data_IF_510781189439
#
_entry.id   IF_510781189439
#
_cell.length_a   1.000
_cell.length_b   1.000
_cell.length_c   1.000
_cell.angle_alpha   90.00
_cell.angle_beta   90.00
_cell.angle_gamma   90.00
#
_symmetry.space_group_name_H-M   'P 1'
#
loop_
_entity.id
_entity.type
_entity.pdbx_description
1 polymer ?
#
# COMPACT_ATOMS: atom_id res chain seq x y z
N UNK A 1 -34.55 -19.86 -0.51
CA UNK A 1 -33.92 -18.27 -1.37
C UNK A 1 -32.68 -18.95 -2.12
N UNK A 2 -32.70 -18.73 -3.06
CA UNK A 2 -31.70 -18.91 -3.88
C UNK A 2 -30.26 -17.40 -3.68
N UNK A 3 -28.84 -17.94 -3.04
CA UNK A 3 -27.84 -16.88 -2.92
C UNK A 3 -27.88 -15.90 -3.71
N UNK A 4 -27.23 -14.42 -3.71
CA UNK A 4 -27.35 -13.32 -4.31
C UNK A 4 -25.61 -14.03 -5.33
N UNK A 5 -25.50 -14.33 -4.79
CA UNK A 5 -23.68 -14.85 -5.47
C UNK A 5 -23.89 -15.54 -6.60
N UNK A 6 -25.23 -16.34 -6.55
CA UNK A 6 -25.67 -17.57 -8.07
C UNK A 6 -26.52 -16.30 -8.94
N UNK A 7 -26.92 -15.44 -8.57
CA UNK A 7 -27.44 -14.63 -9.17
C UNK A 7 -26.89 -13.89 -10.04
N UNK A 8 -25.24 -13.26 -9.56
CA UNK A 8 -24.29 -12.87 -10.16
C UNK A 8 -23.84 -13.58 -11.38
N UNK A 9 -23.58 -14.92 -11.31
CA UNK A 9 -22.92 -16.33 -11.82
C UNK A 9 -23.69 -16.34 -13.17
N UNK A 10 -25.27 -16.04 -12.77
CA UNK A 10 -26.57 -17.20 -13.66
C UNK A 10 -27.01 -15.46 -14.89
N UNK A 11 -26.55 -13.90 -14.12
CA UNK A 11 -26.65 -13.07 -15.00
C UNK A 11 -25.84 -12.41 -16.03
N UNK A 12 -24.61 -13.25 -16.16
CA UNK A 12 -23.62 -12.71 -16.73
C UNK A 12 -23.82 -13.39 -18.11
N UNK A 13 -24.29 -14.31 -18.39
CA UNK A 13 -24.57 -15.17 -19.97
C UNK A 13 -25.14 -14.45 -21.14
N UNK A 14 -24.42 -13.86 -21.82
CA UNK A 14 -25.28 -12.72 -23.15
C UNK A 14 -25.61 -14.00 -24.17
N UNK A 15 -26.90 -13.29 -25.10
CA UNK A 15 -27.40 -14.35 -25.86
C UNK A 15 -26.62 -15.06 -26.86
N UNK A 16 -25.40 -14.16 -27.32
CA UNK A 16 -24.60 -14.43 -28.15
C UNK A 16 -23.53 -15.89 -27.68
N UNK A 17 -23.26 -15.71 -26.05
CA UNK A 17 -22.69 -16.64 -25.26
C UNK A 17 -23.69 -18.40 -25.49
N UNK A 18 -25.05 -17.96 -25.51
CA UNK A 18 -25.75 -19.32 -25.58
C UNK A 18 -25.84 -19.96 -27.08
N UNK A 19 -26.00 -18.89 -28.07
CA UNK A 19 -25.80 -19.28 -29.43
C UNK A 19 -24.21 -19.73 -29.53
N UNK A 20 -22.90 -19.43 -29.43
CA UNK A 20 -21.84 -19.93 -29.35
C UNK A 20 -21.55 -21.08 -28.83
N UNK A 21 -22.24 -21.26 -27.63
CA UNK A 21 -21.98 -23.27 -26.83
C UNK A 21 -22.90 -24.28 -27.85
N UNK A 22 -23.68 -23.60 -28.43
CA UNK A 22 -24.66 -24.28 -29.27
C UNK A 22 -24.01 -24.83 -30.93
N UNK A 23 -23.07 -23.93 -30.79
CA UNK A 23 -22.11 -24.08 -31.55
C UNK A 23 -20.22 -24.52 -31.68
N UNK A 24 -20.70 -25.35 -30.65
CA UNK A 24 -19.00 -25.13 -29.87
C UNK A 24 -18.13 -24.66 -30.40
N UNK A 25 -18.35 -23.24 -29.80
CA UNK A 25 -17.17 -22.00 -30.07
C UNK A 25 -16.89 -21.64 -28.54
N UNK A 26 -15.54 -21.37 -28.63
CA UNK A 26 -15.19 -21.25 -27.24
C UNK A 26 -14.56 -19.65 -27.78
N UNK A 27 -14.97 -18.49 -26.16
CA UNK A 27 -14.65 -17.30 -26.50
C UNK A 27 -13.02 -17.18 -26.58
N UNK A 28 -12.77 -16.47 -26.98
CA UNK A 28 -11.27 -16.21 -26.83
C UNK A 28 -10.96 -14.73 -26.71
N UNK A 29 -11.60 -13.96 -26.16
CA UNK A 29 -11.61 -12.44 -25.62
C UNK A 29 -12.21 -11.51 -26.62
N UNK A 30 -12.28 -10.14 -26.33
CA UNK A 30 -12.49 -9.21 -27.17
C UNK A 30 -14.05 -9.54 -27.61
N UNK A 31 -14.93 -10.40 -27.35
CA UNK A 31 -15.96 -10.87 -27.94
C UNK A 31 -15.90 -11.71 -28.82
N UNK A 32 -14.44 -12.37 -29.18
CA UNK A 32 -14.43 -12.97 -30.21
C UNK A 32 -14.98 -14.84 -30.09
N UNK A 33 -15.25 -15.49 -30.51
CA UNK A 33 -15.44 -16.76 -30.52
C UNK A 33 -14.53 -17.93 -31.51
N UNK A 34 -13.67 -18.73 -31.20
CA UNK A 34 -13.02 -19.61 -31.88
C UNK A 34 -13.52 -20.66 -32.09
N UNK A 35 -13.38 -21.55 -33.31
CA UNK A 35 -13.64 -23.25 -33.35
C UNK A 35 -13.11 -24.35 -32.48
N UNK A 36 -13.01 -25.47 -32.71
CA UNK A 36 -12.24 -26.24 -31.95
C UNK A 36 -10.43 -26.43 -32.21
N UNK A 37 -10.50 -25.75 -33.73
CA UNK A 37 -9.03 -25.77 -33.91
C UNK A 37 -8.16 -24.28 -33.68
N UNK A 38 -8.95 -23.46 -32.84
CA UNK A 38 -8.54 -22.09 -32.26
C UNK A 38 -8.70 -21.08 -33.13
N UNK A 39 -9.47 -21.17 -34.20
CA UNK A 39 -9.43 -20.11 -35.76
C UNK A 39 -10.35 -19.25 -35.08
N UNK A 40 -10.58 -17.77 -34.97
CA UNK A 40 -11.77 -16.99 -34.83
C UNK A 40 -12.55 -16.96 -36.08
N UNK A 41 -13.95 -17.16 -35.37
CA UNK A 41 -14.81 -17.53 -36.66
C UNK A 41 -15.98 -16.45 -36.43
N UNK A 42 -16.30 -15.92 -35.18
CA UNK A 42 -17.37 -15.42 -34.98
C UNK A 42 -17.13 -14.10 -33.51
N UNK A 43 -17.70 -13.33 -33.90
CA UNK A 43 -17.83 -12.21 -32.69
C UNK A 43 -19.24 -11.93 -32.02
N UNK A 44 -19.47 -11.11 -30.96
CA UNK A 44 -20.46 -10.90 -30.44
C UNK A 44 -20.59 -9.59 -30.38
N UNK A 45 -21.83 -8.55 -31.53
CA UNK A 45 -21.95 -7.46 -31.73
C UNK A 45 -23.51 -7.37 -31.13
N UNK A 46 -23.37 -6.46 -30.43
CA UNK A 46 -25.09 -5.82 -30.06
C UNK A 46 -25.63 -7.02 -29.05
N UNK A 47 -25.16 -7.86 -28.32
CA UNK A 47 -25.15 -9.27 -27.98
C UNK A 47 -26.17 -10.18 -28.73
N UNK A 48 -25.09 -10.23 -29.81
CA UNK A 48 -25.83 -11.58 -31.13
C UNK A 48 -24.31 -11.91 -31.64
N UNK A 49 -24.17 -13.27 -31.84
CA UNK A 49 -23.38 -14.16 -32.72
C UNK A 49 -23.08 -13.39 -33.84
N UNK A 50 -22.46 -13.20 -34.61
CA UNK A 50 -21.70 -12.69 -36.01
C UNK A 50 -20.69 -13.51 -36.58
N UNK A 51 -21.03 -13.78 -37.81
CA UNK A 51 -20.29 -14.92 -38.03
C UNK A 51 -18.89 -13.89 -38.71
N UNK A 52 -17.51 -13.74 -38.58
CA UNK A 52 -16.59 -12.55 -39.05
C UNK A 52 -16.34 -13.73 -40.71
N UNK A 53 -16.08 -12.98 -41.43
CA UNK A 53 -15.67 -12.91 -43.03
C UNK A 53 -14.19 -12.84 -42.97
N UNK A 54 -13.48 -14.26 -43.43
CA UNK A 54 -12.03 -14.52 -43.15
C UNK A 54 -11.35 -12.95 -44.41
N UNK A 55 -11.61 -12.71 -44.91
CA UNK A 55 -10.86 -11.36 -45.67
C UNK A 55 -11.10 -9.63 -44.85
N UNK A 56 -11.72 -10.05 -43.73
CA UNK A 56 -11.74 -8.80 -43.12
C UNK A 56 -10.72 -8.68 -42.17
N UNK A 57 -9.82 -9.93 -41.50
CA UNK A 57 -8.74 -10.33 -40.91
C UNK A 57 -7.74 -9.70 -41.41
N UNK A 58 -7.29 -9.45 -42.63
CA UNK A 58 -5.79 -9.14 -43.19
C UNK A 58 -5.52 -7.18 -43.26
N UNK A 59 -6.16 -6.71 -42.76
CA UNK A 59 -5.94 -4.86 -43.06
C UNK A 59 -5.68 -4.67 -41.18
N UNK A 60 -5.75 -4.86 -40.65
CA UNK A 60 -5.03 -4.16 -39.43
C UNK A 60 -3.50 -4.86 -38.62
N UNK A 61 -3.25 -5.82 -39.80
CA UNK A 61 -1.77 -6.48 -39.09
C UNK A 61 -0.40 -5.69 -39.61
N UNK A 62 -0.58 -4.23 -39.67
CA UNK A 62 0.57 -3.60 -40.50
C UNK A 62 1.38 -2.96 -39.57
N UNK A 63 0.61 -2.67 -38.52
CA UNK A 63 1.57 -1.46 -37.50
C UNK A 63 1.74 -2.48 -36.22
N UNK A 64 2.83 -2.72 -35.39
CA UNK A 64 3.28 -3.20 -33.94
C UNK A 64 3.22 -4.71 -33.72
N UNK A 65 3.86 -5.62 -34.52
CA UNK A 65 4.05 -6.58 -33.94
C UNK A 65 5.70 -6.54 -32.76
N UNK A 66 5.37 -7.24 -31.70
CA UNK A 66 5.23 -8.76 -31.66
C UNK A 66 5.21 -8.87 -30.01
N UNK A 67 4.28 -9.66 -28.96
CA UNK A 67 3.55 -10.87 -29.22
C UNK A 67 3.03 -11.41 -28.47
N UNK A 68 1.74 -11.51 -28.77
CA UNK A 68 0.91 -12.61 -27.71
C UNK A 68 1.07 -14.00 -27.57
N UNK A 69 1.69 -14.48 -26.69
CA UNK A 69 1.26 -15.81 -26.35
C UNK A 69 0.05 -16.00 -25.43
N UNK A 70 -1.40 -16.32 -26.00
CA UNK A 70 -2.55 -16.32 -25.01
C UNK A 70 -2.40 -17.61 -23.58
N UNK A 71 -3.66 -16.52 -22.79
CA UNK A 71 -4.10 -18.30 -22.43
C UNK A 71 -5.67 -17.23 -21.96
N UNK A 72 -6.84 -17.69 -21.73
CA UNK A 72 -8.09 -17.10 -22.11
C UNK A 72 -8.89 -16.97 -21.05
N UNK A 73 -7.98 -15.88 -20.06
CA UNK A 73 -8.49 -15.11 -18.56
C UNK A 73 -8.80 -13.81 -18.95
N UNK A 74 -9.96 -13.69 -19.73
CA UNK A 74 -10.20 -12.22 -19.46
C UNK A 74 -11.41 -11.21 -19.10
N UNK A 75 -11.12 -10.97 -18.27
CA UNK A 75 -11.92 -9.93 -17.54
C UNK A 75 -11.78 -8.23 -18.10
N UNK A 76 -12.74 -7.62 -17.92
CA UNK A 76 -12.92 -6.46 -18.77
C UNK A 76 -11.70 -5.85 -18.68
N UNK A 77 -10.84 -5.43 -19.40
CA UNK A 77 -9.93 -4.85 -19.32
C UNK A 77 -10.18 -3.09 -18.97
N UNK A 78 -10.28 -2.74 -17.78
CA UNK A 78 -10.03 -1.37 -17.52
C UNK A 78 -8.84 -0.23 -18.10
N UNK A 79 -7.30 -0.96 -18.51
CA UNK A 79 -6.87 -0.35 -19.35
C UNK A 79 -6.17 -0.31 -17.71
N UNK A 80 -5.16 1.14 -17.79
CA UNK A 80 -4.37 1.34 -16.67
C UNK A 80 -4.40 2.67 -16.03
N UNK A 81 -4.32 2.21 -14.85
CA UNK A 81 -4.88 3.38 -13.24
C UNK A 81 -3.91 3.93 -13.24
N UNK A 82 -3.58 5.08 -12.47
CA UNK A 82 -2.56 6.15 -11.97
C UNK A 82 -2.86 5.84 -10.28
N UNK A 83 -1.87 5.63 -9.67
CA UNK A 83 -1.89 5.27 -7.76
C UNK A 83 -0.79 6.09 -7.40
N UNK A 84 -1.29 6.56 -5.92
CA UNK A 84 -0.62 6.49 -5.19
C UNK A 84 -0.81 6.04 -3.55
N UNK A 85 0.31 5.51 -3.05
CA UNK A 85 0.11 5.03 -1.89
C UNK A 85 0.98 5.20 -0.82
N UNK A 86 0.41 6.40 0.66
CA UNK A 86 0.92 6.67 1.28
C UNK A 86 0.64 6.94 3.08
N UNK A 87 1.11 7.24 3.96
CA UNK A 87 0.62 8.18 5.34
C UNK A 87 -0.09 8.80 5.14
N UNK A 88 0.35 9.96 4.74
CA UNK A 88 -0.19 11.48 4.71
C UNK A 88 -0.84 12.24 6.36
N UNK A 89 0.32 12.11 7.12
CA UNK A 89 0.45 11.68 8.50
C UNK A 89 1.26 12.95 9.18
N UNK A 90 0.95 14.14 8.82
CA UNK A 90 -0.54 14.84 8.32
C UNK A 90 0.19 15.19 7.22
N UNK A 91 -1.58 15.57 6.27
CA UNK A 91 -1.24 16.52 4.84
C UNK A 91 -0.41 17.32 4.84
N UNK A 92 0.26 17.47 3.45
CA UNK A 92 1.17 19.05 3.63
C UNK A 92 0.88 19.23 2.22
N UNK A 93 1.85 20.63 1.62
CA UNK A 93 1.79 21.31 0.64
C UNK A 93 2.76 19.86 -0.23
N UNK A 94 4.00 19.27 0.07
CA UNK A 94 4.42 18.19 -0.47
C UNK A 94 3.45 17.01 -0.67
N UNK A 95 2.68 16.85 -0.05
CA UNK A 95 1.43 15.51 -0.66
C UNK A 95 0.39 16.35 -1.85
N UNK A 96 0.25 17.97 -1.89
CA UNK A 96 -0.36 18.04 -3.10
C UNK A 96 0.17 18.34 -4.77
N UNK A 97 1.38 18.54 -4.47
CA UNK A 97 2.52 17.80 -5.42
C UNK A 97 2.38 16.52 -6.20
N UNK A 98 2.63 15.93 -5.23
CA UNK A 98 2.29 14.14 -5.53
C UNK A 98 1.05 13.84 -5.89
N UNK A 99 0.33 14.31 -5.60
CA UNK A 99 -1.28 14.24 -5.87
C UNK A 99 -1.64 14.61 -7.32
N UNK A 100 -1.10 15.86 -7.42
CA UNK A 100 -1.15 16.35 -9.24
C UNK A 100 -0.40 15.74 -9.78
N UNK A 101 0.78 15.36 -9.30
CA UNK A 101 1.97 14.50 -10.09
C UNK A 101 1.11 13.20 -10.75
N UNK A 102 0.40 12.46 -9.58
CA UNK A 102 -0.73 11.12 -10.46
C UNK A 102 -2.14 11.31 -10.95
N UNK A 103 -2.26 12.59 -10.78
CA UNK A 103 -3.73 12.73 -11.56
C UNK A 103 -3.17 13.29 -12.90
N UNK A 104 -1.58 13.79 -13.51
CA UNK A 104 -1.63 13.85 -14.43
C UNK A 104 -1.05 12.73 -15.48
N UNK A 105 -0.44 12.07 -14.77
CA UNK A 105 0.03 10.70 -15.17
C UNK A 105 -1.01 9.71 -15.14
N UNK A 106 -2.34 9.74 -15.07
CA UNK A 106 -3.42 9.17 -15.10
C UNK A 106 -3.73 9.40 -16.49
N UNK A 107 -3.44 10.99 -17.94
CA UNK A 107 -3.15 11.35 -18.89
C UNK A 107 -4.73 11.13 -19.07
N UNK A 108 -6.06 11.98 -18.35
CA UNK A 108 -7.39 12.44 -18.52
C UNK A 108 -7.82 10.93 -17.64
N UNK A 109 -7.17 9.47 -17.56
CA UNK A 109 -7.75 7.94 -17.43
C UNK A 109 -7.95 8.33 -15.75
N UNK A 110 -8.56 7.21 -15.18
CA UNK A 110 -8.70 7.00 -13.97
C UNK A 110 -7.43 7.56 -12.52
N UNK A 111 -7.31 8.01 -11.36
CA UNK A 111 -6.62 7.89 -10.73
C UNK A 111 -7.29 7.39 -9.54
N UNK A 112 -6.24 7.07 -8.71
CA UNK A 112 -6.79 6.99 -7.39
C UNK A 112 -5.54 7.16 -5.74
N UNK A 113 -6.03 7.70 -4.38
CA UNK A 113 -5.38 7.90 -3.35
C UNK A 113 -5.49 6.88 -2.69
N UNK A 114 -5.03 6.52 -2.08
CA UNK A 114 -4.64 5.31 -0.89
C UNK A 114 -3.98 5.80 0.47
N UNK A 115 -4.53 6.73 1.37
CA UNK A 115 -4.10 6.34 2.76
C UNK A 115 -3.87 5.79 3.11
N UNK A 116 -2.50 5.42 3.73
CA UNK A 116 -2.32 4.18 4.29
C UNK A 116 -3.22 3.81 5.76
N UNK A 117 -3.74 2.68 6.13
CA UNK A 117 -4.24 2.12 7.43
C UNK A 117 -3.64 1.99 8.68
N UNK A 118 -2.31 2.28 8.65
CA UNK A 118 -1.28 2.32 9.53
C UNK A 118 -1.70 2.80 10.51
N UNK A 119 -1.31 2.52 11.60
CA UNK A 119 -1.68 3.95 12.89
C UNK A 119 -0.41 4.10 13.95
N UNK A 120 0.45 5.05 14.29
CA UNK A 120 0.68 4.91 15.78
C UNK A 120 0.94 5.87 16.60
N UNK A 121 1.26 6.24 17.47
CA UNK A 121 1.08 7.60 18.35
C UNK A 121 2.45 8.74 17.79
N UNK A 122 3.42 8.09 17.21
CA UNK A 122 4.86 8.75 17.17
C UNK A 122 4.88 9.50 15.53
N UNK A 123 4.63 8.13 14.80
CA UNK A 123 5.54 8.51 13.66
C UNK A 123 4.04 8.60 12.12
N UNK A 124 2.72 8.01 12.91
CA UNK A 124 1.66 8.19 12.54
C UNK A 124 0.23 8.24 13.11
N UNK A 125 0.42 9.42 13.76
CA UNK A 125 -0.39 9.72 14.77
C UNK A 125 -1.76 10.06 14.60
N UNK A 126 -2.17 10.61 13.08
CA UNK A 126 -3.74 10.76 13.21
C UNK A 126 -4.10 9.67 12.49
N UNK A 127 -5.42 8.62 12.91
CA UNK A 127 -6.39 7.77 12.32
C UNK A 127 -6.35 7.70 11.23
N UNK A 128 -7.10 6.32 10.16
CA UNK A 128 -7.07 7.00 9.24
C UNK A 128 -8.61 7.65 8.80
N UNK A 129 -9.15 7.51 9.75
CA UNK A 129 -10.69 8.63 9.70
C UNK A 129 -10.48 9.67 9.80
N UNK A 130 -9.93 10.55 10.65
CA UNK A 130 -9.23 11.71 10.60
C UNK A 130 -8.30 12.22 9.20
N UNK A 131 -7.15 11.58 9.33
CA UNK A 131 -6.70 11.34 7.94
C UNK A 131 -7.25 11.80 7.04
N UNK A 132 -7.99 11.03 6.40
CA UNK A 132 -8.85 10.98 5.24
C UNK A 132 -10.05 12.03 5.36
N UNK A 133 -10.19 12.61 6.29
CA UNK A 133 -10.96 14.11 6.95
C UNK A 133 -10.27 14.61 6.25
N UNK A 134 -9.24 14.95 6.82
CA UNK A 134 -8.15 16.22 6.58
C UNK A 134 -7.66 15.90 5.15
N UNK A 135 -7.52 15.30 4.62
CA UNK A 135 -6.95 14.96 2.96
C UNK A 135 -7.82 15.35 2.27
N UNK A 136 -9.27 15.31 3.10
CA UNK A 136 -10.36 15.71 1.67
C UNK A 136 -10.63 17.39 1.66
N UNK A 137 -10.58 18.13 3.12
CA UNK A 137 -10.42 19.05 3.11
C UNK A 137 -9.24 19.65 2.55
N UNK A 138 -8.19 19.09 2.47
CA UNK A 138 -6.79 19.94 1.92
C UNK A 138 -6.73 19.89 0.57
N UNK A 139 -7.19 18.93 -0.24
CA UNK A 139 -7.12 18.44 -1.33
C UNK A 139 -8.45 18.18 -2.06
N UNK A 140 -9.29 19.37 -1.87
CA UNK A 140 -10.81 18.97 -2.48
C UNK A 140 -11.16 18.98 -4.01
N UNK A 141 -10.37 19.13 -4.58
CA UNK A 141 -9.94 18.93 -6.50
C UNK A 141 -10.07 17.73 -6.28
N UNK A 142 -9.27 17.13 -5.78
CA UNK A 142 -9.15 15.33 -6.04
C UNK A 142 -9.55 14.66 -4.91
N UNK A 143 -10.76 14.88 -4.25
CA UNK A 143 -11.23 14.26 -3.11
C UNK A 143 -12.06 13.23 -3.17
N UNK A 144 -12.39 12.75 -4.33
CA UNK A 144 -13.57 11.58 -5.02
C UNK A 144 -12.11 10.91 -5.10
N UNK A 145 -10.99 11.03 -5.50
CA UNK A 145 -9.79 10.24 -5.68
C UNK A 145 -9.38 9.82 -4.81
N UNK A 146 -10.11 10.15 -3.28
CA UNK A 146 -9.29 9.41 -1.53
C UNK A 146 -10.25 8.72 -1.55
N UNK A 147 -9.72 7.07 -1.55
CA UNK A 147 -9.85 6.19 -1.43
C UNK A 147 -10.38 5.64 0.05
N UNK A 148 -11.32 5.71 0.32
CA UNK A 148 -11.73 5.45 2.04
C UNK A 148 -11.96 3.71 2.35
N UNK A 149 -11.09 2.75 2.11
CA UNK A 149 -11.48 1.66 1.99
C UNK A 149 -10.97 0.49 3.27
N UNK A 150 -11.50 -0.09 4.32
CA UNK A 150 -10.64 -0.49 5.48
C UNK A 150 -9.95 -1.36 5.13
N UNK A 151 -9.92 -2.57 4.05
CA UNK A 151 -9.62 -3.71 3.51
C UNK A 151 -7.95 -3.13 2.58
N UNK A 152 -8.04 -1.96 2.46
CA UNK A 152 -6.50 -1.48 1.90
C UNK A 152 -5.45 -1.06 2.56
N UNK A 153 -5.22 -2.22 3.61
CA UNK A 153 -4.18 -1.54 4.68
C UNK A 153 -2.55 -1.69 4.01
N UNK A 154 -2.22 -2.46 3.10
CA UNK A 154 -1.05 -2.65 2.40
C UNK A 154 -1.11 -2.20 1.04
N UNK A 155 0.35 -2.08 0.44
CA UNK A 155 -0.10 -1.63 -1.07
C UNK A 155 -0.22 -2.65 -1.63
N UNK A 156 0.42 -4.26 -1.04
CA UNK A 156 -0.24 -5.26 -1.99
C UNK A 156 -2.08 -5.65 -2.03
N UNK A 157 -2.58 -5.16 -0.73
CA UNK A 157 -3.50 -5.07 -1.13
C UNK A 157 -4.79 -4.14 -1.88
N UNK A 158 -3.71 -3.17 -2.15
CA UNK A 158 -4.40 -2.25 -3.40
C UNK A 158 -4.38 -2.69 -4.38
N UNK A 159 -2.88 -3.26 -5.00
CA UNK A 159 -2.50 -3.73 -6.01
C UNK A 159 -3.51 -4.97 -6.46
N UNK A 160 -3.63 -6.01 -5.27
CA UNK A 160 -4.65 -7.05 -5.62
C UNK A 160 -5.96 -6.87 -6.02
N UNK A 161 -6.08 -5.66 -5.49
CA UNK A 161 -7.74 -5.28 -5.55
C UNK A 161 -7.75 -4.47 -7.09
N UNK A 162 -7.09 -3.70 -7.59
CA UNK A 162 -6.91 -3.40 -8.82
C UNK A 162 -7.02 -4.13 -9.97
N UNK A 163 -5.60 -5.39 -9.84
CA UNK A 163 -5.82 -6.16 -10.30
C UNK A 163 -7.58 -7.09 -10.82
N UNK A 164 -8.14 -7.23 -9.68
CA UNK A 164 -9.31 -7.56 -9.53
C UNK A 164 -10.11 -7.13 -10.10
N UNK A 165 -10.39 -5.65 -10.19
CA UNK A 165 -11.08 -4.66 -10.68
C UNK A 165 -10.94 -4.99 -12.07
N UNK A 166 -9.91 -5.07 -12.44
CA UNK A 166 -9.92 -5.58 -14.11
C UNK A 166 -8.83 -4.73 -15.11
N UNK A 167 -7.93 -3.81 -13.73
CA UNK A 167 -6.84 -2.65 -14.32
C UNK A 167 -6.04 -4.18 -15.01
N UNK A 168 -5.10 -3.53 -16.70
CA UNK A 168 -3.91 -4.49 -17.29
C UNK A 168 -2.62 -3.82 -16.65
N UNK A 169 -2.97 -2.09 -16.34
CA UNK A 169 -2.04 -1.93 -16.15
C UNK A 169 -1.91 -0.56 -14.85
N UNK A 170 -0.54 -0.32 -14.17
CA UNK A 170 -0.58 0.45 -13.18
C UNK A 170 0.44 1.76 -13.21
N UNK A 171 0.27 2.72 -13.17
CA UNK A 171 1.81 3.76 -12.70
C UNK A 171 1.03 4.12 -11.29
N UNK A 172 2.28 3.67 -10.46
CA UNK A 172 2.71 4.12 -9.23
C UNK A 172 3.51 4.84 -8.97
N UNK A 173 2.82 6.32 -8.75
CA UNK A 173 3.55 7.60 -8.49
C UNK A 173 4.15 7.79 -6.66
N UNK A 174 5.08 7.75 -6.68
CA UNK A 174 5.68 7.87 -5.40
C UNK A 174 7.09 8.40 -5.25
N UNK A 175 7.55 9.08 -3.90
CA UNK A 175 8.34 9.88 -3.44
C UNK A 175 9.96 9.74 -4.50
N UNK A 176 10.76 10.19 -4.58
CA UNK A 176 12.01 10.15 -5.74
C UNK A 176 12.63 9.28 -4.52
N UNK A 177 13.15 9.67 -3.53
CA UNK A 177 13.57 8.59 -2.62
C UNK A 177 13.23 6.41 -2.49
N UNK A 178 12.23 6.46 -2.75
CA UNK A 178 11.33 5.45 -2.42
C UNK A 178 11.43 4.25 -4.35
N UNK A 179 11.31 5.05 -5.16
CA UNK A 179 10.93 4.10 -6.57
C UNK A 179 11.81 3.10 -6.83
N UNK A 180 12.92 2.94 -6.40
CA UNK A 180 13.68 1.59 -6.21
C UNK A 180 13.56 0.49 -5.50
N UNK A 181 12.73 0.85 -4.39
CA UNK A 181 11.77 0.20 -3.55
C UNK A 181 10.54 -0.39 -3.83
N UNK A 182 9.60 0.29 -4.45
CA UNK A 182 8.66 0.27 -5.06
C UNK A 182 8.71 -0.72 -6.33
N UNK A 183 9.80 0.04 -7.33
CA UNK A 183 9.41 -0.72 -8.04
C UNK A 183 10.36 -2.40 -8.30
N UNK A 184 10.85 -2.70 -7.54
CA UNK A 184 11.72 -3.64 -6.95
C UNK A 184 9.88 -4.48 -6.42
N UNK A 185 9.49 -4.31 -5.48
CA UNK A 185 8.51 -4.61 -4.66
C UNK A 185 7.53 -5.05 -5.62
N UNK A 186 6.46 -3.85 -6.55
CA UNK A 186 5.95 -4.03 -7.37
C UNK A 186 5.83 -5.02 -8.54
N UNK A 187 7.39 -5.52 -8.75
CA UNK A 187 7.61 -6.10 -9.95
C UNK A 187 7.60 -8.09 -9.34
N UNK A 188 8.55 -7.90 -7.95
CA UNK A 188 8.62 -8.97 -7.64
C UNK A 188 7.32 -9.86 -7.02
N UNK A 189 6.46 -9.38 -6.88
CA UNK A 189 5.04 -10.06 -6.42
C UNK A 189 4.13 -9.82 -7.89
N UNK A 190 4.29 -9.11 -8.89
CA UNK A 190 3.72 -9.69 -9.99
C UNK A 190 3.72 -10.65 -10.29
N UNK A 191 2.91 -11.68 -10.94
CA UNK A 191 2.71 -13.20 -11.25
C UNK A 191 2.31 -13.81 -9.93
N UNK A 192 2.30 -13.70 -8.82
CA UNK A 192 2.39 -14.13 -7.58
C UNK A 192 0.79 -13.60 -6.68
N UNK A 193 0.82 -12.60 -6.38
CA UNK A 193 -0.28 -11.39 -6.04
C UNK A 193 -1.47 -10.73 -6.89
N UNK A 194 -0.78 -10.52 -8.23
CA UNK A 194 -1.22 -9.99 -9.40
C UNK A 194 -0.75 -9.91 -10.21
N UNK A 195 -1.32 -9.46 -11.75
CA UNK A 195 -0.80 -9.83 -12.87
C UNK A 195 -1.10 -8.64 -13.61
N UNK A 196 -0.47 -7.77 -13.36
CA UNK A 196 -0.51 -6.45 -14.59
C UNK A 196 0.25 -6.86 -15.58
N UNK A 197 0.09 -6.37 -16.89
CA UNK A 197 0.83 -6.55 -17.92
C UNK A 197 1.76 -5.23 -17.71
N UNK A 198 1.56 -4.23 -17.82
CA UNK A 198 2.45 -2.96 -17.25
C UNK A 198 2.37 -2.28 -15.73
N UNK A 199 3.82 -2.50 -15.08
CA UNK A 199 3.81 -1.70 -13.98
C UNK A 199 4.79 -0.86 -14.14
N UNK A 200 4.49 0.93 -13.88
CA UNK A 200 5.40 1.94 -14.42
C UNK A 200 5.21 2.11 -12.81
N UNK A 201 6.59 2.53 -12.33
CA UNK A 201 6.73 3.25 -11.23
C UNK A 201 7.67 4.59 -11.23
N UNK A 202 6.53 5.83 -11.14
CA UNK A 202 7.45 7.40 -11.35
C UNK A 202 7.32 8.55 -10.10
N UNK A 203 8.61 9.05 -9.76
CA UNK A 203 8.88 9.72 -9.13
C UNK A 203 7.80 11.22 -9.42
N UNK A 204 7.31 11.31 -8.10
CA UNK A 204 6.43 12.61 -7.80
C UNK A 204 7.69 13.96 -8.10
N UNK A 205 9.36 13.60 -8.14
CA UNK A 205 9.80 14.95 -8.18
C UNK A 205 10.95 14.36 -6.75
N UNK A 206 12.10 14.88 -7.18
CA UNK A 206 12.94 14.82 -5.59
C UNK A 206 13.06 16.30 -5.65
N UNK A 207 12.16 16.39 -4.25
CA UNK A 207 12.34 17.52 -3.12
C UNK A 207 13.54 17.41 -2.71
N UNK A 208 14.95 18.76 -2.25
CA UNK A 208 15.55 18.76 -1.71
C UNK A 208 15.01 18.86 -0.16
N UNK A 209 15.32 17.69 0.70
CA UNK A 209 14.66 17.61 2.33
C UNK A 209 15.29 18.81 2.90
N UNK A 210 16.80 19.22 2.84
CA UNK A 210 17.24 20.26 3.09
C UNK A 210 16.92 21.34 2.92
N UNK A 211 16.20 21.80 1.80
CA UNK A 211 15.78 22.78 1.64
C UNK A 211 14.82 23.39 2.54
N UNK A 212 14.79 24.91 3.25
CA UNK A 212 14.12 25.24 4.21
C UNK A 212 13.01 26.44 4.12
N UNK A 213 12.74 26.49 2.48
CA UNK A 213 11.56 26.76 1.65
C UNK A 213 10.67 26.08 2.32
N UNK A 214 9.20 26.67 1.37
CA UNK A 214 7.99 25.08 1.35
C UNK A 214 7.91 24.22 0.46
N UNK A 215 9.04 24.36 0.03
CA UNK A 215 9.54 22.99 -1.07
C UNK A 215 10.21 21.81 -0.04
N UNK A 216 11.03 22.04 0.57
CA UNK A 216 11.48 21.16 1.60
C UNK A 216 10.52 20.52 2.75
N UNK A 217 9.03 20.93 3.14
CA UNK A 217 8.35 20.66 3.89
C UNK A 217 7.91 19.59 3.57
N UNK A 218 7.95 18.82 5.00
CA UNK A 218 7.70 16.96 5.32
C UNK A 218 6.67 16.90 6.32
N UNK A 219 6.14 15.53 6.24
CA UNK A 219 5.29 15.52 7.20
C UNK A 219 6.29 15.46 8.63
N UNK A 220 7.32 14.81 8.69
CA UNK A 220 8.36 14.73 9.96
C UNK A 220 8.55 15.98 10.49
N UNK A 221 8.93 17.05 9.79
CA UNK A 221 9.46 18.16 10.09
C UNK A 221 8.06 19.01 10.60
N UNK A 222 6.77 18.35 10.25
CA UNK A 222 5.95 19.22 10.60
C UNK A 222 5.16 18.28 11.78
N UNK A 223 5.51 17.17 11.90
CA UNK A 223 5.55 16.41 13.48
C UNK A 223 6.75 16.98 14.39
N UNK A 224 7.57 17.03 14.10
CA UNK A 224 8.44 18.03 15.05
C UNK A 224 7.87 19.33 15.73
N UNK A 225 7.79 20.40 13.86
CA UNK A 225 7.24 21.45 14.65
C UNK A 225 5.82 21.25 15.75
N UNK A 226 5.25 19.64 15.36
CA UNK A 226 3.99 20.26 16.28
C UNK A 226 4.32 19.87 18.01
N UNK A 227 5.45 18.82 18.15
CA UNK A 227 5.86 18.78 19.39
C UNK A 227 6.90 19.97 19.90
N UNK A 228 7.10 20.70 19.38
CA UNK A 228 8.17 21.89 19.17
C UNK A 228 7.05 22.74 20.22
N UNK A 229 5.65 22.78 20.07
CA UNK A 229 4.61 24.02 19.82
C UNK A 229 4.87 25.44 18.73
N UNK A 230 5.85 24.42 17.60
CA UNK A 230 5.77 25.59 16.39
C UNK A 230 5.10 25.64 15.39
N UNK A 231 3.88 26.27 16.28
CA UNK A 231 2.77 26.41 15.11
C UNK A 231 2.84 27.46 13.64
N UNK A 232 3.79 28.31 13.83
CA UNK A 232 3.74 29.06 12.24
C UNK A 232 4.51 28.29 11.67
N UNK A 233 5.60 27.53 11.82
CA UNK A 233 6.40 27.00 10.91
C UNK A 233 5.06 25.23 10.56
N UNK A 234 4.32 25.31 11.73
CA UNK A 234 3.41 23.91 11.10
C UNK A 234 2.50 24.36 10.08
N UNK A 235 1.84 25.57 10.41
CA UNK A 235 1.14 26.48 9.31
C UNK A 235 1.63 26.80 7.79
N UNK A 236 2.68 26.69 7.74
CA UNK A 236 4.05 27.10 6.16
C UNK A 236 3.81 25.91 5.51
N UNK A 237 3.84 24.68 6.15
CA UNK A 237 3.87 23.22 5.63
C UNK A 237 2.52 22.91 5.35
N UNK A 238 1.46 23.50 5.45
CA UNK A 238 -0.11 23.22 5.40
C UNK A 238 -0.40 23.70 3.97
N UNK A 239 -1.59 22.44 3.29
CA UNK A 239 -1.49 23.19 1.92
C UNK A 239 -2.68 24.34 1.63
N UNK A 240 -2.79 24.59 0.74
CA UNK A 240 -3.84 26.16 0.88
C UNK A 240 -5.55 25.88 0.99
N UNK A 241 -6.09 24.81 0.81
CA UNK A 241 -7.31 23.82 1.04
C UNK A 241 -7.50 24.07 2.25
N UNK A 242 -6.71 24.31 3.48
CA UNK A 242 -7.35 24.14 4.96
C UNK A 242 -7.29 25.32 4.98
N UNK A 243 -8.64 26.02 6.23
CA UNK A 243 -9.36 27.28 6.51
C UNK A 243 -7.91 27.38 7.92
N UNK A 244 -7.75 28.86 8.33
CA UNK A 244 -7.05 28.88 9.51
C UNK A 244 -7.80 27.76 10.75
N UNK A 245 -9.12 27.54 10.83
CA UNK A 245 -9.68 26.04 11.78
C UNK A 245 -9.06 25.27 11.53
N UNK A 246 -9.29 24.84 9.92
CA UNK A 246 -9.10 23.72 10.13
C UNK A 246 -7.48 23.56 10.59
N UNK A 247 -6.43 24.54 9.97
CA UNK A 247 -5.22 24.17 10.15
C UNK A 247 -5.56 23.76 12.01
N UNK A 248 -5.58 24.56 12.68
CA UNK A 248 -5.41 24.77 13.86
C UNK A 248 -6.17 23.03 14.93
N UNK A 249 -7.54 22.76 14.08
CA UNK A 249 -8.06 21.67 14.93
C UNK A 249 -6.96 20.50 14.13
N UNK A 250 -6.48 20.92 12.95
CA UNK A 250 -5.28 19.37 12.46
C UNK A 250 -4.07 19.54 13.60
N UNK A 251 -3.52 20.37 13.77
CA UNK A 251 -2.40 20.86 14.45
C UNK A 251 -2.90 20.07 16.12
N UNK A 252 -4.10 20.97 17.17
CA UNK A 252 -4.37 20.12 18.07
C UNK A 252 -4.65 18.66 18.19
N UNK A 253 -5.03 17.98 16.98
CA UNK A 253 -5.21 17.04 17.05
C UNK A 253 -4.15 15.66 16.72
N UNK A 254 -3.19 16.22 15.87
CA UNK A 254 -1.47 15.95 15.85
C UNK A 254 -0.77 15.82 17.36
N UNK A 255 -1.15 17.05 17.87
CA UNK A 255 -0.39 17.01 19.35
C UNK A 255 -0.45 16.19 20.17
N UNK A 256 -2.44 16.07 20.19
CA UNK A 256 -3.16 15.32 21.17
C UNK A 256 -2.88 13.85 20.83
N UNK A 257 -2.89 13.69 19.52
CA UNK A 257 -2.93 11.93 19.11
C UNK A 257 -1.22 11.51 19.14
N UNK A 258 -0.13 12.26 19.23
CA UNK A 258 1.20 11.84 19.83
C UNK A 258 1.26 11.95 21.46
N UNK A 259 0.33 12.46 21.87
CA UNK A 259 0.52 11.90 23.33
C UNK A 259 1.65 12.64 23.77
N UNK A 260 1.87 13.89 23.20
CA UNK A 260 2.96 14.92 23.46
C UNK A 260 2.78 15.41 25.40
N UNK A 261 3.11 14.55 26.13
CA UNK A 261 2.69 15.40 27.86
C UNK A 261 3.09 16.60 27.85
N UNK A 262 2.17 17.54 27.86
CA UNK A 262 2.65 18.82 28.49
C UNK A 262 2.96 19.08 29.39
N UNK A 263 4.22 18.69 30.31
CA UNK A 263 5.01 18.86 31.50
C UNK A 263 4.76 20.15 31.58
N UNK A 264 4.03 20.84 32.62
CA UNK A 264 4.23 22.02 33.45
C UNK A 264 5.70 22.74 32.41
N UNK A 265 5.43 24.58 32.16
CA UNK A 265 6.24 25.95 31.74
C UNK A 265 7.47 25.50 31.67
N UNK A 266 8.36 24.51 32.65
CA UNK A 266 9.44 24.47 32.00
C UNK A 266 10.53 23.31 31.81
N UNK A 267 9.89 22.11 31.48
CA UNK A 267 9.93 21.15 30.64
C UNK A 267 9.89 20.83 29.36
N UNK A 268 11.26 20.57 28.92
CA UNK A 268 11.45 19.82 27.44
C UNK A 268 10.83 18.99 27.49
N UNK A 269 9.44 19.28 26.26
CA UNK A 269 8.73 17.62 25.58
C UNK A 269 9.95 16.49 25.91
N UNK A 270 9.76 15.87 26.76
CA UNK A 270 10.98 14.67 26.21
C UNK A 270 10.64 13.14 25.41
N UNK A 271 10.52 13.78 24.12
CA UNK A 271 10.58 12.75 22.74
C UNK A 271 12.14 12.73 22.17
N UNK A 272 12.47 11.34 22.35
CA UNK A 272 13.32 10.98 21.32
C UNK A 272 12.93 11.88 19.74
N UNK A 273 14.19 12.71 19.16
CA UNK A 273 13.76 13.17 17.48
C UNK A 273 13.25 11.83 16.46
N UNK A 274 14.08 10.85 16.75
CA UNK A 274 14.28 9.77 16.12
C UNK A 274 12.59 8.92 16.21
N UNK A 275 12.21 9.11 17.17
CA UNK A 275 10.58 7.94 17.63
C UNK A 275 9.72 9.06 16.85
N UNK A 276 9.41 10.27 16.48
CA UNK A 276 8.71 11.02 15.62
C UNK A 276 8.84 10.75 14.57
N UNK A 277 10.24 11.33 13.67
CA UNK A 277 10.79 12.03 12.83
C UNK A 277 12.56 11.29 12.83
N UNK A 278 12.27 9.55 12.38
CA UNK A 278 13.89 9.18 12.23
C UNK A 278 13.96 9.42 10.98
N UNK A 279 13.90 10.60 10.16
CA UNK A 279 14.62 10.83 8.95
C UNK A 279 15.24 12.62 9.30
N UNK A 280 15.17 12.78 10.50
CA UNK A 280 15.55 14.29 10.83
C UNK A 280 17.15 13.57 12.23
N UNK A 281 16.63 12.64 12.68
CA UNK A 281 17.71 11.80 13.63
C UNK A 281 18.41 10.62 13.69
N UNK A 282 19.16 10.42 12.39
CA UNK A 282 19.46 9.01 11.84
C UNK A 282 20.54 8.23 13.11
N UNK A 283 21.11 9.48 13.87
CA UNK A 283 22.15 9.04 14.75
C UNK A 283 21.39 9.03 16.10
N UNK A 284 20.43 9.17 16.66
CA UNK A 284 19.56 8.56 17.58
C UNK A 284 18.41 7.51 17.70
N UNK A 285 18.44 7.69 16.37
CA UNK A 285 17.62 5.73 15.60
C UNK A 285 18.87 4.68 15.82
N UNK A 286 20.03 5.12 14.92
CA UNK A 286 21.12 4.18 15.40
C UNK A 286 21.52 3.51 16.86
N UNK A 287 21.38 4.66 17.39
CA UNK A 287 21.99 4.39 19.13
C UNK A 287 21.06 3.82 19.42
N UNK A 288 19.71 3.81 19.36
CA UNK A 288 18.64 3.48 20.20
C UNK A 288 18.36 1.94 19.55
N UNK A 289 18.87 1.96 18.15
CA UNK A 289 18.70 0.26 17.85
C UNK A 289 19.95 -0.42 18.44
N UNK A 290 21.33 0.11 18.54
CA UNK A 290 22.05 -0.93 19.14
C UNK A 290 22.33 -1.02 20.26
N UNK A 291 21.53 -0.40 21.39
CA UNK A 291 21.38 -0.47 22.30
C UNK A 291 20.32 -1.56 23.07
N UNK A 292 20.10 -2.57 22.04
CA UNK A 292 18.67 -3.29 21.64
C UNK A 292 17.56 -2.82 22.22
N UNK A 293 17.21 -1.79 22.34
CA UNK A 293 16.44 -0.80 22.86
C UNK A 293 15.11 -1.01 21.60
N UNK A 294 15.35 -1.58 20.42
CA UNK A 294 14.49 -1.28 19.10
C UNK A 294 14.82 -2.36 18.04
N UNK A 295 13.64 -2.85 17.03
CA UNK A 295 13.51 -4.22 16.38
C UNK A 295 14.89 -5.32 16.38
N UNK A 296 14.23 -5.78 17.88
CA UNK A 296 13.96 -6.87 18.57
C UNK A 296 14.67 -8.23 17.83
N UNK A 297 14.74 -9.54 17.69
CA UNK A 297 14.95 -10.32 16.51
C UNK A 297 13.45 -10.89 17.48
N UNK A 298 12.32 -11.33 16.52
CA UNK A 298 11.23 -11.54 17.09
C UNK A 298 9.99 -10.78 17.22
N UNK A 299 10.58 -9.37 16.71
CA UNK A 299 9.83 -8.30 17.33
C UNK A 299 8.55 -8.43 15.72
N UNK A 300 7.87 -7.96 16.16
CA UNK A 300 6.52 -7.64 15.15
C UNK A 300 6.81 -5.98 14.17
N UNK A 301 7.06 -5.83 13.48
CA UNK A 301 7.07 -4.44 13.03
C UNK A 301 5.91 -4.06 11.50
N UNK A 302 6.19 -3.12 11.27
CA UNK A 302 5.16 -2.50 10.32
C UNK A 302 5.79 -1.39 9.06
N UNK A 303 6.16 -1.64 8.42
CA UNK A 303 6.42 -1.32 6.87
C UNK A 303 5.29 0.04 7.33
N UNK A 304 5.59 1.11 8.25
CA UNK A 304 4.99 2.76 7.51
C UNK A 304 4.24 2.88 6.02
N UNK A 305 5.44 2.45 5.47
CA UNK A 305 5.74 2.60 3.97
C UNK A 305 4.48 2.27 2.82
N UNK A 306 4.72 0.84 2.95
CA UNK A 306 3.87 -0.40 2.05
C UNK A 306 2.86 -0.54 2.64
N UNK A 307 3.01 -0.53 4.40
CA UNK A 307 1.76 -1.72 4.80
C UNK A 307 1.87 -2.75 5.85
N UNK A 308 2.83 -3.46 4.98
CA UNK A 308 3.63 -4.77 5.34
C UNK A 308 3.74 -5.12 6.80
N UNK A 309 2.96 -5.73 7.63
CA UNK A 309 3.87 -6.49 8.73
C UNK A 309 4.16 -7.35 8.72
N UNK A 310 5.07 -8.01 9.91
CA UNK A 310 5.75 -8.70 9.55
C UNK A 310 7.20 -9.17 11.18
N UNK A 311 7.04 -10.45 11.20
CA UNK A 311 8.42 -10.79 12.41
C UNK A 311 9.90 -10.81 11.64
N UNK A 312 10.66 -9.95 12.71
CA UNK A 312 12.06 -9.77 12.83
C UNK A 312 12.54 -10.67 12.68
N UNK A 313 13.66 -11.37 11.57
CA UNK A 313 14.16 -12.64 11.70
C UNK A 313 15.99 -12.55 11.85
N UNK A 314 16.17 -11.14 11.21
CA UNK A 314 17.69 -10.94 11.41
C UNK A 314 17.85 -9.55 11.59
N UNK A 315 19.07 -8.56 11.95
CA UNK A 315 19.18 -7.69 12.51
C UNK A 315 20.45 -7.04 11.54
N UNK A 316 20.35 -6.03 10.90
CA UNK A 316 22.06 -5.91 10.05
C UNK A 316 22.43 -4.56 10.50
N UNK A 317 23.03 -3.49 9.67
CA UNK A 317 24.31 -2.59 10.08
C UNK A 317 22.87 -1.56 10.50
N UNK A 318 21.79 -1.45 9.52
CA UNK A 318 20.85 -0.19 9.76
C UNK A 318 19.89 -0.59 8.81
N UNK A 319 19.28 -1.57 9.03
CA UNK A 319 18.17 -2.45 8.11
C UNK A 319 18.05 -3.61 9.10
N UNK A 320 16.47 -3.87 9.30
CA UNK A 320 16.11 -5.31 9.59
C UNK A 320 15.97 -6.19 8.25
N UNK A 321 16.01 -7.84 8.96
CA UNK A 321 14.81 -8.41 7.86
C UNK A 321 13.55 -9.10 8.44
N UNK A 322 12.73 -9.17 7.64
CA UNK A 322 11.41 -9.68 8.62
C UNK A 322 10.95 -10.83 7.23
N UNK A 323 9.87 -11.37 8.24
CA UNK A 323 9.22 -12.60 7.29
C UNK A 323 7.81 -12.47 7.85
N UNK A 324 6.79 -12.22 6.49
CA UNK A 324 4.95 -11.93 6.43
C UNK A 324 4.39 -13.15 7.04
N UNK A 325 2.88 -13.08 7.42
CA UNK A 325 2.24 -14.11 7.26
C UNK A 325 2.28 -15.34 6.28
N UNK A 326 2.95 -15.15 5.16
CA UNK A 326 3.05 -15.61 3.75
C UNK A 326 4.48 -16.53 3.93
N UNK A 327 5.12 -16.59 4.71
CA UNK A 327 6.58 -16.80 4.53
C UNK A 327 7.27 -15.68 3.38
N UNK A 328 6.93 -14.65 3.07
CA UNK A 328 7.78 -13.36 2.49
C UNK A 328 8.97 -12.88 3.13
N UNK A 329 9.93 -12.77 2.57
CA UNK A 329 10.98 -12.23 3.09
C UNK A 329 11.23 -10.20 2.62
N UNK A 330 11.43 -9.94 3.58
CA UNK A 330 11.39 -8.69 3.56
C UNK A 330 12.64 -7.70 4.38
N UNK A 331 13.41 -6.82 3.49
CA UNK A 331 14.19 -6.08 4.32
C UNK A 331 13.93 -4.66 3.99
N UNK A 332 14.01 -4.13 5.41
CA UNK A 332 13.31 -2.69 5.38
C UNK A 332 14.16 -1.57 6.17
N UNK A 333 15.06 -0.63 5.82
CA UNK A 333 15.59 0.32 6.20
C UNK A 333 14.95 0.48 7.76
N UNK A 334 15.69 0.95 9.19
CA UNK A 334 15.43 1.21 10.55
C UNK A 334 14.23 2.53 10.45
N UNK A 335 14.35 3.66 9.52
CA UNK A 335 13.30 4.60 9.23
C UNK A 335 12.29 4.59 9.42
N UNK A 336 12.05 3.20 8.13
CA UNK A 336 10.47 2.76 7.10
C UNK A 336 9.92 1.98 8.65
N UNK A 337 10.08 1.42 9.65
CA UNK A 337 9.58 0.47 10.67
C UNK A 337 9.00 1.11 11.86
N UNK A 338 8.07 0.27 12.35
CA UNK A 338 7.64 0.89 13.77
C UNK A 338 7.26 -0.28 14.41
N UNK A 339 7.91 -0.45 15.21
CA UNK A 339 7.28 -1.92 16.46
C UNK A 339 5.65 -2.04 16.48
N UNK A 340 4.99 -2.85 16.25
CA UNK A 340 3.48 -3.27 16.46
C UNK A 340 3.73 -3.74 18.33
N UNK A 341 3.41 -3.18 18.96
CA UNK A 341 3.30 -3.78 20.32
C UNK A 341 1.68 -3.73 20.47
N UNK A 342 1.11 -3.19 20.15
CA UNK A 342 -0.95 -3.51 20.46
C UNK A 342 -1.47 -4.11 19.33
N UNK A 343 -1.00 -5.89 19.16
CA UNK A 343 -1.97 -6.71 18.86
C UNK A 343 -3.47 -6.38 19.28
N UNK A 344 -4.51 -6.00 18.37
CA UNK A 344 -5.67 -5.26 18.56
C UNK A 344 -6.68 -7.19 19.37
N UNK A 345 -5.90 -7.64 19.22
CA UNK A 345 -6.92 -9.18 19.77
C UNK A 345 -5.88 -9.80 21.14
N UNK A 346 -5.09 -8.93 21.38
CA UNK A 346 -4.24 -9.16 23.08
C UNK A 346 -4.85 -8.00 23.79
N UNK A 347 -5.60 -8.69 24.81
CA UNK A 347 -6.33 -7.71 26.05
C UNK A 347 -5.06 -7.57 26.91
N UNK A 348 -3.67 -7.69 26.43
CA UNK A 348 -2.64 -7.28 28.00
C UNK A 348 -1.80 -6.78 26.91
N UNK A 349 -1.25 -5.68 27.03
CA UNK A 349 -0.27 -5.09 27.05
C UNK A 349 1.37 -5.96 26.81
N UNK A 350 1.85 -6.41 25.87
CA UNK A 350 2.72 -7.13 25.96
C UNK A 350 4.05 -6.27 26.10
N UNK A 351 4.69 -6.34 27.39
CA UNK A 351 5.65 -5.24 27.27
C UNK A 351 7.14 -5.50 26.82
N UNK A 352 7.28 -5.44 25.13
CA UNK A 352 8.22 -5.69 24.41
C UNK A 352 8.30 -7.60 24.08
N UNK A 353 7.12 -8.25 24.72
CA UNK A 353 7.26 -9.64 24.44
C UNK A 353 6.72 -10.82 23.41
N UNK A 354 5.96 -9.57 22.59
CA UNK A 354 5.59 -10.04 21.22
C UNK A 354 7.00 -10.63 20.79
N UNK A 355 6.93 -12.03 20.14
CA UNK A 355 7.27 -12.98 19.74
C UNK A 355 8.92 -13.72 20.47
N UNK A 356 8.82 -13.42 22.14
CA UNK A 356 9.90 -13.70 22.67
C UNK A 356 9.35 -14.93 23.51
N UNK A 357 10.55 -16.11 23.46
CA UNK A 357 9.99 -17.30 24.19
C UNK A 357 8.99 -17.49 24.86
N UNK A 358 9.04 -16.07 25.92
CA UNK A 358 8.69 -16.11 26.91
C UNK A 358 7.25 -16.14 26.88
N UNK A 359 6.67 -15.27 25.87
CA UNK A 359 5.07 -15.14 25.16
C UNK A 359 4.78 -16.56 24.49
N UNK A 360 5.65 -16.91 24.12
CA UNK A 360 5.58 -18.50 23.65
C UNK A 360 4.51 -19.12 24.47
N UNK A 361 5.40 -19.49 25.65
CA UNK A 361 5.66 -20.16 26.69
C UNK A 361 4.42 -19.95 27.69
N UNK A 362 4.29 -18.85 28.21
CA UNK A 362 3.02 -18.32 28.56
C UNK A 362 1.49 -18.68 27.59
N UNK A 363 1.57 -18.18 26.45
CA UNK A 363 0.66 -19.19 25.35
C UNK A 363 0.41 -20.39 25.45
N UNK A 364 1.21 -21.09 25.78
CA UNK A 364 1.33 -22.40 25.63
C UNK A 364 0.75 -23.19 26.96
N UNK A 365 0.53 -22.13 28.33
CA UNK A 365 0.37 -22.65 29.26
C UNK A 365 -1.59 -22.38 29.28
N UNK A 366 -1.60 -21.38 28.53
CA UNK A 366 -2.79 -20.89 28.12
C UNK A 366 -3.72 -21.40 27.57
N UNK A 367 -3.28 -22.40 26.33
CA UNK A 367 -3.76 -23.83 25.71
C UNK A 367 -3.41 -25.02 26.02
N UNK A 368 -3.42 -25.64 27.12
CA UNK A 368 -3.03 -27.19 27.62
C UNK A 368 -3.65 -28.14 26.30
N UNK A 369 -2.79 -28.57 25.94
CA UNK A 369 -3.10 -29.65 24.95
C UNK A 369 -2.92 -29.41 23.28
N UNK A 370 -1.95 -28.05 23.29
CA UNK A 370 -1.09 -28.42 22.16
C UNK A 370 -0.02 -28.15 22.01
N UNK A 371 0.54 -29.27 21.91
CA UNK A 371 2.02 -29.90 21.64
C UNK A 371 2.30 -28.59 20.51
N UNK A 372 3.15 -27.72 21.30
CA UNK A 372 3.69 -27.05 20.02
C UNK A 372 4.92 -27.78 19.17
N UNK A 373 4.65 -28.31 17.83
CA UNK A 373 5.37 -28.71 16.76
C UNK A 373 7.07 -28.16 16.74
N UNK A 374 7.42 -29.07 17.54
CA UNK A 374 8.92 -28.48 17.81
C UNK A 374 9.35 -28.75 16.40
N UNK A 375 10.05 -28.01 15.94
CA UNK A 375 11.15 -27.68 14.64
C UNK A 375 12.02 -28.54 14.72
N UNK A 376 12.22 -29.77 14.55
CA UNK A 376 13.27 -30.63 14.23
C UNK A 376 14.40 -29.78 13.15
N UNK A 377 15.54 -29.04 13.81
CA UNK A 377 16.62 -29.04 12.85
C UNK A 377 17.40 -30.39 12.50
N UNK A 378 16.60 -30.58 11.61
CA UNK A 378 17.82 -31.83 10.84
C UNK A 378 19.32 -31.45 10.75
N UNK A 379 20.02 -32.63 11.40
CA UNK A 379 21.67 -33.02 11.76
C UNK A 379 22.20 -32.16 10.46
N UNK A 380 22.95 -31.47 11.02
CA UNK A 380 24.48 -31.55 10.18
C UNK A 380 25.57 -32.34 11.19
N UNK A 381 25.32 -33.51 10.91
CA UNK A 381 26.37 -34.54 11.46
C UNK A 381 27.46 -34.12 10.43
N UNK A 382 28.41 -33.76 10.98
CA UNK A 382 30.01 -33.59 10.14
C UNK A 382 31.18 -34.92 10.80
N UNK A 383 30.84 -35.76 10.28
CA UNK A 383 32.41 -36.33 9.92
C UNK A 383 32.24 -36.90 8.69
#
# INVERSE_FOLDING_TARGET
MKSFSAFLTEAARSRASQDAEKLRLTHVGYGRYANERGEVTHMSQDGKLVQLDPKTQAVADQQNGAEETGDGTGAVDQGTIAITFGRFNPPTIGHEALIKRVAREAKNGEYRIYPSRSQDPKKNPLDPGTKIKFMRKAYPDHSNAIIANDNMRSIFDVLTALDNEGYSGITLVVGGDRVSEFNSLANKYNGKLYNFEKINVVSAGNRDPDSEGLEGMSASKLRQAAAEDDYDTFVAGMPKGLSRKDKQELYNTLRGSMQVEEFSDFAEVSYDLHEIAPKLDPQGLREAYFDDALFNIGAIVENVNTGVIGKVVSRGSNYVIYVDENDNIFRSWLKDLHEINDLKYFNWTPAGEVGTPELRDYMIKLTPGEDGKKINKKDKTAE
#
